data_IF_645436299900
#
_entry.id   IF_645436299900
#
_cell.length_a   1.000
_cell.length_b   1.000
_cell.length_c   1.000
_cell.angle_alpha   90.00
_cell.angle_beta   90.00
_cell.angle_gamma   90.00
#
_symmetry.space_group_name_H-M   'P 1'
#
loop_
_entity.id
_entity.type
_entity.pdbx_description
1 polymer ?
#
# COMPACT_ATOMS: atom_id res chain seq x y z
N UNK A 1 13.71 6.09 27.82
CA UNK A 1 12.47 6.77 28.16
C UNK A 1 12.05 8.52 27.66
N UNK A 2 11.92 8.55 26.59
CA UNK A 2 11.08 9.77 26.21
C UNK A 2 12.38 11.54 26.47
N UNK A 3 13.27 11.36 25.53
CA UNK A 3 14.20 12.76 25.18
C UNK A 3 13.64 13.76 24.69
N UNK A 4 13.44 15.20 25.08
CA UNK A 4 12.77 16.01 24.66
C UNK A 4 13.96 17.06 24.04
N UNK A 5 14.29 16.87 22.49
CA UNK A 5 15.63 17.87 22.35
C UNK A 5 14.77 19.36 21.52
N UNK A 6 15.06 19.78 22.48
CA UNK A 6 14.76 21.75 21.61
C UNK A 6 15.59 22.15 20.54
N UNK A 7 14.39 22.38 19.77
CA UNK A 7 15.36 22.73 18.16
C UNK A 7 15.68 21.53 17.19
N UNK A 8 15.08 20.47 17.62
CA UNK A 8 15.53 19.09 16.90
C UNK A 8 15.18 19.04 15.36
N UNK A 9 15.80 19.32 14.51
CA UNK A 9 15.51 19.78 12.80
C UNK A 9 15.23 18.92 11.61
N UNK A 10 16.64 17.84 12.47
CA UNK A 10 17.17 17.18 11.37
C UNK A 10 17.25 15.57 12.24
N UNK A 11 16.17 14.54 11.40
CA UNK A 11 16.74 12.78 11.73
C UNK A 11 16.58 12.00 10.96
N UNK A 12 18.01 11.21 11.45
CA UNK A 12 18.08 10.41 10.63
C UNK A 12 17.35 8.69 11.31
N UNK A 13 16.49 8.06 10.26
CA UNK A 13 15.35 7.07 10.85
C UNK A 13 15.92 6.11 10.13
N UNK A 14 16.83 5.14 10.59
CA UNK A 14 17.28 3.74 10.33
C UNK A 14 17.10 2.56 10.98
N UNK A 15 15.84 2.45 11.99
CA UNK A 15 15.82 1.62 12.53
C UNK A 15 14.19 1.22 11.72
N UNK A 16 14.40 -0.40 11.65
CA UNK A 16 13.62 -1.28 10.94
C UNK A 16 12.83 -2.02 12.10
N UNK A 17 11.29 -1.69 11.92
CA UNK A 17 10.67 -2.36 12.82
C UNK A 17 10.37 -3.75 12.15
N UNK A 18 10.92 -5.06 13.50
CA UNK A 18 10.71 -5.86 13.16
C UNK A 18 9.14 -6.55 12.91
N UNK A 19 8.30 -5.83 13.49
CA UNK A 19 6.94 -5.71 13.74
C UNK A 19 6.31 -4.53 13.28
N UNK A 20 5.97 -3.97 11.89
CA UNK A 20 5.35 -3.07 11.38
C UNK A 20 3.70 -2.71 11.80
N UNK A 21 3.95 -2.59 13.31
CA UNK A 21 2.39 -2.37 14.26
C UNK A 21 2.28 -0.65 13.67
N UNK A 22 0.86 -0.65 13.48
CA UNK A 22 0.49 1.09 13.44
C UNK A 22 0.75 1.49 14.18
N UNK A 23 0.75 1.11 15.85
CA UNK A 23 1.28 1.85 16.81
C UNK A 23 2.28 2.15 17.09
N UNK A 24 3.21 1.15 17.02
CA UNK A 24 4.68 1.26 16.60
C UNK A 24 5.07 2.25 15.92
N UNK A 25 4.49 2.79 14.76
CA UNK A 25 5.09 3.45 14.34
C UNK A 25 4.45 5.00 14.64
N UNK A 26 3.37 4.81 15.08
CA UNK A 26 3.17 6.00 15.30
C UNK A 26 3.76 6.85 17.25
N UNK A 27 4.07 5.61 17.87
CA UNK A 27 4.88 5.99 19.04
C UNK A 27 6.68 6.59 18.20
N UNK A 28 6.89 5.88 17.11
CA UNK A 28 8.05 6.63 17.11
C UNK A 28 7.54 7.88 16.58
N UNK A 29 7.28 8.47 15.43
CA UNK A 29 6.54 9.41 14.49
C UNK A 29 6.23 10.24 15.76
N UNK A 30 6.10 10.24 17.22
CA UNK A 30 6.26 11.10 18.25
C UNK A 30 7.00 12.50 18.54
N UNK A 31 8.77 11.41 17.68
CA UNK A 31 9.72 12.56 18.16
C UNK A 31 9.61 13.96 16.79
N UNK A 32 8.60 13.78 16.06
CA UNK A 32 8.13 15.12 15.37
C UNK A 32 7.63 16.64 16.05
N UNK A 33 6.77 15.88 17.40
CA UNK A 33 5.45 16.97 17.59
C UNK A 33 4.67 17.70 16.73
N UNK A 34 4.41 18.51 17.92
CA UNK A 34 3.36 19.46 17.32
C UNK A 34 3.69 20.73 16.33
N UNK A 35 4.86 20.76 15.55
CA UNK A 35 5.75 21.52 14.84
C UNK A 35 5.51 21.87 13.69
N UNK A 36 4.15 22.31 13.43
CA UNK A 36 3.70 22.33 11.74
C UNK A 36 4.65 23.42 10.63
N UNK A 37 4.55 24.52 11.84
CA UNK A 37 5.39 25.98 11.71
C UNK A 37 6.63 25.57 10.93
N UNK A 38 7.52 24.71 11.54
CA UNK A 38 8.86 24.27 11.21
C UNK A 38 9.27 23.71 10.02
N UNK A 39 8.09 22.99 9.00
CA UNK A 39 8.01 22.00 8.43
C UNK A 39 9.03 22.34 6.99
N UNK A 40 8.86 23.42 6.76
CA UNK A 40 9.76 23.93 5.91
C UNK A 40 10.80 23.69 6.02
N UNK A 41 11.78 23.75 7.56
CA UNK A 41 13.21 23.68 7.99
C UNK A 41 13.74 22.31 8.64
N UNK A 42 12.34 21.38 8.35
CA UNK A 42 12.49 19.92 9.36
C UNK A 42 13.20 18.85 8.09
N UNK A 43 14.28 18.12 8.41
CA UNK A 43 14.36 17.29 7.30
C UNK A 43 14.24 15.78 8.24
N UNK A 44 14.15 15.03 7.12
CA UNK A 44 13.97 13.65 7.57
C UNK A 44 14.44 12.75 6.67
N UNK A 45 15.72 11.95 6.88
CA UNK A 45 16.54 10.59 5.98
C UNK A 45 16.21 9.17 6.18
N UNK A 46 15.83 8.79 5.63
CA UNK A 46 15.17 7.47 5.94
C UNK A 46 15.53 6.44 4.68
N UNK A 47 16.13 5.29 4.49
CA UNK A 47 15.87 3.85 3.68
C UNK A 47 14.59 4.01 3.16
N UNK A 48 14.33 3.81 1.74
CA UNK A 48 13.44 3.76 0.45
C UNK A 48 12.00 2.77 1.22
N UNK A 49 12.19 1.71 1.40
CA UNK A 49 11.67 1.41 1.79
C UNK A 49 10.43 1.60 3.13
N UNK A 50 11.44 2.23 4.08
CA UNK A 50 10.58 2.59 5.62
C UNK A 50 10.07 3.82 5.06
N UNK A 51 10.53 4.57 4.34
CA UNK A 51 9.79 5.41 3.76
C UNK A 51 8.51 5.50 3.09
N UNK A 52 8.53 4.69 2.10
CA UNK A 52 6.84 3.70 1.67
C UNK A 52 5.94 3.16 2.52
N UNK A 53 6.30 2.28 3.74
CA UNK A 53 5.41 2.07 4.59
C UNK A 53 5.21 3.59 5.54
N UNK A 54 6.33 4.83 6.33
CA UNK A 54 5.47 5.88 6.76
C UNK A 54 4.05 5.95 5.73
N UNK A 55 3.99 6.54 4.29
CA UNK A 55 3.52 7.06 3.52
C UNK A 55 2.15 5.58 3.27
N UNK A 56 2.71 4.48 3.51
CA UNK A 56 1.09 3.47 3.53
C UNK A 56 0.42 3.86 4.56
N UNK A 57 1.14 3.86 5.48
CA UNK A 57 -0.12 4.44 6.91
C UNK A 57 -0.59 5.40 7.12
N UNK A 58 0.46 6.52 6.68
CA UNK A 58 -0.53 7.84 6.86
C UNK A 58 -1.52 8.11 5.75
N UNK A 59 -1.48 7.11 4.30
CA UNK A 59 -2.54 7.20 3.50
C UNK A 59 -3.62 6.48 3.83
N UNK A 60 -3.71 5.54 5.21
CA UNK A 60 -4.60 4.63 5.36
C UNK A 60 -5.28 5.36 6.91
N UNK A 61 -3.85 6.38 7.33
CA UNK A 61 -4.40 7.04 8.54
C UNK A 61 -5.96 8.79 8.10
N UNK A 62 -5.20 8.98 7.11
CA UNK A 62 -6.29 9.78 6.40
C UNK A 62 -7.18 9.34 5.64
N UNK A 63 -7.14 8.06 4.85
CA UNK A 63 -8.44 7.40 4.49
C UNK A 63 -9.32 7.16 5.28
N UNK A 64 -8.78 6.53 6.69
CA UNK A 64 -9.65 6.57 7.79
C UNK A 64 -10.13 8.08 8.58
N UNK A 65 -9.82 9.26 8.73
CA UNK A 65 -10.52 10.17 9.47
C UNK A 65 -11.00 10.57 8.07
N UNK A 66 -11.03 10.78 6.77
CA UNK A 66 -11.81 11.34 5.47
C UNK A 66 -12.68 10.25 5.48
N UNK A 67 -12.62 8.95 5.85
CA UNK A 67 -14.09 7.77 5.93
C UNK A 67 -14.93 8.46 6.91
N UNK A 68 -14.05 8.89 8.21
CA UNK A 68 -14.98 9.03 9.05
C UNK A 68 -15.80 10.85 9.06
N UNK A 69 -15.21 11.86 8.32
CA UNK A 69 -15.67 12.97 8.30
C UNK A 69 -14.92 14.00 9.47
N UNK A 70 -15.91 14.87 9.33
CA UNK A 70 -16.13 16.29 10.30
C UNK A 70 -17.04 15.86 11.21
N UNK A 71 -18.01 15.00 10.78
CA UNK A 71 -19.34 14.60 11.48
C UNK A 71 -19.51 13.37 12.04
N UNK A 72 -19.35 13.12 13.65
CA UNK A 72 -19.63 11.94 13.88
C UNK A 72 -21.08 10.62 13.71
N UNK A 73 -22.09 11.48 12.84
CA UNK A 73 -23.08 11.18 12.28
C UNK A 73 -23.31 10.75 10.95
N UNK A 74 -21.76 11.54 10.37
CA UNK A 74 -22.15 11.51 8.75
C UNK A 74 -21.35 10.31 8.97
N UNK A 75 -20.49 9.11 9.61
CA UNK A 75 -19.92 8.63 9.10
C UNK A 75 -20.75 7.22 7.86
N UNK A 76 -20.70 7.62 6.75
CA UNK A 76 -21.27 6.88 5.39
C UNK A 76 -20.37 5.81 5.08
N UNK A 77 -19.09 5.32 6.27
CA UNK A 77 -18.90 4.16 6.10
C UNK A 77 -19.52 2.86 6.32
N UNK A 78 -19.94 1.87 5.79
CA UNK A 78 -20.20 0.60 5.89
C UNK A 78 -19.37 -0.19 5.83
N UNK A 79 -19.02 -0.72 7.15
CA UNK A 79 -18.08 -1.60 7.41
C UNK A 79 -18.57 -2.46 6.59
N UNK A 80 -17.45 -3.33 6.02
CA UNK A 80 -17.67 -4.46 5.06
C UNK A 80 -16.96 -5.39 5.76
N UNK A 81 -17.62 -6.11 6.43
CA UNK A 81 -16.78 -7.58 6.77
C UNK A 81 -17.00 -9.03 5.98
N UNK A 82 -15.70 -9.35 5.31
CA UNK A 82 -15.64 -10.83 4.75
C UNK A 82 -14.55 -12.24 5.48
N UNK A 83 -15.42 -12.93 5.35
CA UNK A 83 -15.00 -13.75 6.51
C UNK A 83 -16.32 -14.37 7.46
N UNK A 84 -15.83 -15.35 8.44
CA UNK A 84 -16.24 -15.99 9.10
C UNK A 84 -16.72 -14.96 10.26
N UNK A 85 -17.95 -14.44 10.94
CA UNK A 85 -18.33 -13.56 11.78
C UNK A 85 -17.85 -14.15 13.05
N UNK A 86 -17.26 -12.61 13.61
CA UNK A 86 -16.22 -12.71 14.88
C UNK A 86 -17.88 -12.12 15.81
N UNK A 87 -17.76 -12.93 16.93
CA UNK A 87 -18.50 -12.18 18.16
C UNK A 87 -17.53 -11.72 18.96
N UNK A 88 -17.25 -10.36 18.49
CA UNK A 88 -16.57 -9.68 19.65
C UNK A 88 -16.57 -9.66 21.35
N UNK A 89 -15.85 -9.88 21.99
CA UNK A 89 -15.54 -10.21 22.96
C UNK A 89 -15.56 -9.17 24.01
N UNK A 90 -15.08 -7.53 23.31
CA UNK A 90 -15.46 -6.10 23.97
C UNK A 90 -15.53 -5.92 22.52
N UNK A 91 -16.45 -5.04 22.55
CA UNK A 91 -16.93 -4.00 21.58
C UNK A 91 -16.22 -2.95 20.82
N UNK A 92 -14.80 -2.91 21.45
CA UNK A 92 -14.05 -1.63 21.14
C UNK A 92 -12.77 -1.42 20.66
N UNK A 93 -12.17 -2.64 20.50
CA UNK A 93 -10.78 -3.35 20.48
C UNK A 93 -10.93 -3.93 18.99
N UNK A 94 -10.85 -3.42 18.17
CA UNK A 94 -10.40 -4.03 16.42
C UNK A 94 -9.11 -3.74 16.50
N UNK A 95 -8.01 -4.85 16.37
CA UNK A 95 -6.61 -4.76 16.40
C UNK A 95 -6.72 -4.80 14.57
N UNK A 96 -5.98 -3.36 13.95
CA UNK A 96 -6.15 -3.32 12.70
C UNK A 96 -4.64 -3.92 12.10
N UNK A 97 -3.93 -4.37 13.15
CA UNK A 97 -2.54 -5.22 12.74
C UNK A 97 -3.18 -6.65 11.71
N UNK A 98 -4.19 -7.55 13.01
CA UNK A 98 -4.71 -8.47 12.63
C UNK A 98 -6.36 -8.57 11.34
N UNK A 99 -6.29 -7.61 11.93
CA UNK A 99 -7.38 -7.11 10.36
C UNK A 99 -6.38 -6.03 9.76
N UNK A 100 -6.72 -7.29 8.68
CA UNK A 100 -6.18 -6.95 6.75
C UNK A 100 -6.88 -6.12 6.27
N UNK A 101 -7.17 -4.40 6.43
CA UNK A 101 -8.23 -3.52 6.32
C UNK A 101 -7.95 -3.03 5.08
N UNK A 102 -8.62 -3.06 4.20
CA UNK A 102 -8.20 -1.93 2.87
C UNK A 102 -8.41 -0.98 2.82
N UNK A 103 -7.10 0.06 2.37
CA UNK A 103 -7.47 1.37 2.47
C UNK A 103 -8.31 2.12 2.16
N UNK A 104 -9.84 2.89 2.17
CA UNK A 104 -10.11 3.76 1.62
C UNK A 104 -9.76 4.42 0.67
N UNK A 105 -9.78 4.56 -0.45
CA UNK A 105 -9.59 5.12 -1.82
C UNK A 105 -8.10 5.12 -2.68
N UNK A 106 -7.42 3.76 -1.65
CA UNK A 106 -6.28 3.54 -2.00
C UNK A 106 -6.62 2.77 -3.68
N UNK A 107 -5.33 2.81 -3.91
CA UNK A 107 -5.18 2.00 -5.50
C UNK A 107 -4.57 0.68 -4.99
N UNK A 108 -4.60 -0.32 -5.26
CA UNK A 108 -4.11 -1.62 -5.00
C UNK A 108 -3.55 -2.68 -6.17
N UNK A 109 -3.13 -2.86 -6.63
CA UNK A 109 -2.21 -3.76 -7.22
C UNK A 109 -1.49 -5.10 -7.24
N UNK A 110 -1.71 -6.28 -8.15
CA UNK A 110 -0.75 -7.27 -7.71
C UNK A 110 0.99 -7.03 -8.05
N UNK A 111 1.36 -7.49 -6.79
CA UNK A 111 2.80 -7.51 -6.45
C UNK A 111 3.45 -8.32 -7.53
N UNK A 112 3.06 -9.57 -7.63
CA UNK A 112 3.44 -10.59 -8.77
C UNK A 112 2.88 -11.19 -9.62
N UNK A 113 2.31 -10.17 -10.74
CA UNK A 113 1.37 -11.19 -11.91
C UNK A 113 2.34 -12.29 -12.08
N UNK A 114 0.90 -12.78 -12.74
CA UNK A 114 1.31 -14.39 -13.43
C UNK A 114 1.93 -13.37 -15.20
N UNK A 115 3.05 -14.40 -15.75
CA UNK A 115 3.37 -13.73 -16.98
C UNK A 115 3.97 -14.53 -18.03
N UNK A 116 4.66 -16.04 -17.34
CA UNK A 116 4.52 -16.69 -18.26
C UNK A 116 3.86 -17.78 -19.18
N UNK A 117 4.09 -17.57 -20.51
CA UNK A 117 3.29 -18.15 -21.31
C UNK A 117 2.18 -18.94 -20.93
N UNK A 118 2.91 -20.44 -20.47
CA UNK A 118 2.31 -21.24 -19.87
C UNK A 118 1.00 -21.01 -19.01
N UNK A 119 1.29 -19.98 -18.06
CA UNK A 119 0.32 -19.37 -17.24
C UNK A 119 -0.76 -18.81 -17.17
N UNK A 120 -0.60 -17.67 -18.40
CA UNK A 120 -1.45 -16.94 -18.86
C UNK A 120 -2.40 -16.92 -20.37
N UNK A 121 -1.31 -17.28 -21.10
CA UNK A 121 -1.87 -17.66 -22.71
C UNK A 121 -3.33 -17.75 -22.76
N UNK A 122 -4.38 -19.01 -21.69
CA UNK A 122 -5.61 -19.24 -22.14
C UNK A 122 -6.29 -18.03 -21.47
N UNK A 123 -6.25 -17.34 -20.18
CA UNK A 123 -6.47 -16.00 -19.61
C UNK A 123 -6.09 -15.24 -20.60
N UNK A 124 -5.62 -14.64 -21.56
CA UNK A 124 -5.39 -13.54 -22.34
C UNK A 124 -6.25 -13.59 -23.41
N UNK A 125 -6.08 -14.91 -23.88
CA UNK A 125 -7.17 -15.13 -25.32
C UNK A 125 -8.76 -14.96 -24.55
N UNK A 126 -9.09 -15.17 -23.16
CA UNK A 126 -10.47 -14.88 -22.56
C UNK A 126 -10.50 -13.29 -22.65
N UNK A 127 -9.48 -12.64 -21.88
CA UNK A 127 -9.81 -11.10 -21.64
C UNK A 127 -9.52 -10.21 -23.00
N UNK A 128 -9.02 -10.76 -23.85
CA UNK A 128 -9.35 -10.50 -25.41
C UNK A 128 -10.54 -10.44 -26.15
N UNK A 129 -11.50 -11.65 -25.84
CA UNK A 129 -12.56 -11.48 -26.32
C UNK A 129 -13.77 -10.69 -25.38
N UNK A 130 -13.23 -10.67 -24.33
CA UNK A 130 -14.01 -10.06 -23.20
C UNK A 130 -13.96 -8.28 -23.28
N UNK A 131 -12.92 -7.93 -23.22
CA UNK A 131 -12.06 -6.50 -23.29
C UNK A 131 -12.00 -6.12 -25.14
N UNK A 132 -12.72 -6.52 -25.84
CA UNK A 132 -12.29 -6.55 -27.17
C UNK A 132 -13.55 -5.30 -27.56
N UNK A 133 -14.44 -4.67 -27.05
CA UNK A 133 -15.13 -3.58 -27.06
C UNK A 133 -14.50 -2.91 -26.68
N UNK A 134 -13.43 -2.52 -25.73
CA UNK A 134 -12.94 -1.40 -24.99
C UNK A 134 -11.45 -0.90 -25.97
N UNK A 135 -11.77 0.20 -26.71
CA UNK A 135 -10.67 0.68 -27.35
C UNK A 135 -9.88 2.22 -27.14
N UNK A 136 -10.81 2.89 -26.48
CA UNK A 136 -10.59 4.16 -26.00
C UNK A 136 -9.41 4.20 -24.79
N UNK A 137 -8.48 4.10 -24.52
CA UNK A 137 -7.75 4.32 -23.09
C UNK A 137 -8.57 5.59 -22.45
N UNK A 138 -8.90 6.49 -22.92
CA UNK A 138 -9.56 7.37 -21.89
C UNK A 138 -11.05 7.83 -21.81
N UNK A 139 -11.29 5.99 -21.71
CA UNK A 139 -13.15 6.06 -21.54
C UNK A 139 -12.88 4.74 -20.42
N UNK A 140 -13.76 5.29 -19.85
CA UNK A 140 -14.24 4.81 -18.08
C UNK A 140 -15.95 4.41 -18.78
N UNK A 141 -16.18 3.18 -18.72
CA UNK A 141 -17.56 2.65 -18.72
C UNK A 141 -17.52 2.08 -17.72
N UNK A 142 -19.11 2.01 -17.47
CA UNK A 142 -19.30 1.78 -15.73
C UNK A 142 -20.12 0.49 -16.70
N UNK A 143 -19.39 -0.45 -15.72
CA UNK A 143 -19.88 -2.36 -15.46
C UNK A 143 -20.18 -2.82 -14.17
N UNK A 144 -20.83 -3.87 -14.52
CA UNK A 144 -21.68 -4.71 -13.62
C UNK A 144 -20.36 -5.03 -12.44
N UNK A 145 -20.70 -5.16 -11.25
CA UNK A 145 -19.13 -5.76 -10.29
C UNK A 145 -19.20 -7.31 -10.61
N UNK A 146 -19.65 -8.00 -10.93
CA UNK A 146 -20.06 -9.41 -11.32
C UNK A 146 -19.24 -9.25 -12.91
N UNK A 147 -19.19 -8.71 -13.75
CA UNK A 147 -18.20 -8.15 -14.69
C UNK A 147 -16.50 -8.02 -14.42
N UNK A 148 -16.66 -6.91 -13.51
CA UNK A 148 -15.41 -6.38 -12.81
C UNK A 148 -14.51 -8.03 -12.16
N UNK A 149 -15.51 -8.69 -11.18
CA UNK A 149 -14.50 -10.36 -11.10
C UNK A 149 -14.26 -11.36 -12.02
N UNK A 150 -15.24 -11.65 -12.92
CA UNK A 150 -14.84 -12.28 -14.18
C UNK A 150 -13.59 -11.55 -15.01
N UNK A 151 -13.30 -10.39 -15.01
CA UNK A 151 -12.01 -9.78 -15.69
C UNK A 151 -11.24 -10.51 -14.37
N UNK A 152 -10.49 -10.14 -13.36
CA UNK A 152 -9.86 -10.19 -12.31
C UNK A 152 -9.95 -11.95 -12.06
N UNK A 153 -10.97 -12.48 -12.56
CA UNK A 153 -10.45 -14.23 -12.87
C UNK A 153 -9.53 -14.99 -13.91
N UNK A 154 -9.43 -13.82 -14.40
CA UNK A 154 -8.38 -14.40 -15.96
C UNK A 154 -6.98 -13.38 -15.97
N UNK A 155 -6.90 -12.65 -14.45
CA UNK A 155 -5.33 -11.82 -14.32
C UNK A 155 -5.13 -12.47 -12.77
N UNK A 156 -4.64 -13.88 -13.28
CA UNK A 156 -4.06 -14.54 -11.71
C UNK A 156 -2.37 -13.78 -11.33
N UNK A 157 -2.36 -13.91 -10.41
CA UNK A 157 -1.52 -13.75 -9.43
C UNK A 157 -0.37 -14.60 -8.43
N UNK A 158 0.56 -14.28 -8.03
CA UNK A 158 1.37 -14.91 -6.90
C UNK A 158 0.99 -13.95 -5.45
N UNK A 159 0.48 -14.23 -4.16
CA UNK A 159 0.25 -13.80 -3.12
C UNK A 159 1.75 -13.29 -2.65
N UNK A 160 1.91 -12.49 -2.03
CA UNK A 160 2.50 -11.49 -1.74
C UNK A 160 2.69 -10.82 -0.21
N UNK A 161 3.11 -11.53 0.65
CA UNK A 161 3.16 -11.08 2.31
C UNK A 161 3.27 -9.63 2.51
N UNK A 162 2.55 -9.23 3.41
CA UNK A 162 2.34 -7.77 3.22
C UNK A 162 1.64 -6.36 2.87
N UNK A 163 1.74 -7.03 1.46
CA UNK A 163 0.60 -6.14 0.48
C UNK A 163 -0.52 -6.48 0.83
N UNK A 164 -1.47 -5.30 0.36
CA UNK A 164 -3.23 -5.78 0.10
C UNK A 164 -3.44 -6.61 -0.39
N UNK A 165 -3.15 -6.87 -1.88
CA UNK A 165 -3.47 -7.26 -3.08
C UNK A 165 -3.39 -8.76 -2.69
N UNK A 166 -4.37 -9.81 -2.73
CA UNK A 166 -4.53 -10.50 -3.14
C UNK A 166 -5.77 -11.39 -3.90
N UNK A 167 -5.83 -12.49 -4.68
CA UNK A 167 -6.56 -12.56 -5.79
C UNK A 167 -8.15 -12.99 -5.20
N UNK A 168 -8.40 -13.93 -4.16
CA UNK A 168 -9.46 -14.15 -3.87
C UNK A 168 -10.36 -13.23 -2.39
N UNK A 169 -9.04 -12.69 -1.77
CA UNK A 169 -9.58 -11.38 -1.13
C UNK A 169 -10.05 -10.09 -1.92
N UNK A 170 -9.33 -9.66 -2.68
CA UNK A 170 -10.14 -8.59 -3.84
C UNK A 170 -11.10 -8.72 -4.18
N UNK A 171 -11.51 -10.20 -5.25
CA UNK A 171 -13.01 -10.66 -5.37
C UNK A 171 -13.64 -10.59 -4.37
N UNK A 172 -13.73 -11.18 -3.03
CA UNK A 172 -14.84 -11.10 -1.95
C UNK A 172 -15.15 -9.77 -1.99
N UNK A 173 -13.52 -8.84 -1.68
CA UNK A 173 -14.31 -7.42 -1.21
C UNK A 173 -15.56 -6.87 -2.50
N UNK A 174 -14.80 -7.30 -3.69
CA UNK A 174 -16.50 -6.76 -4.61
C UNK A 174 -17.41 -7.29 -4.66
N UNK A 175 -17.64 -8.75 -4.40
CA UNK A 175 -18.75 -9.11 -4.16
C UNK A 175 -19.66 -8.95 -2.79
N UNK A 176 -18.65 -8.42 -1.51
CA UNK A 176 -19.26 -7.56 -0.81
C UNK A 176 -19.48 -6.13 -0.82
N UNK A 177 -18.88 -5.61 -1.50
CA UNK A 177 -19.86 -3.71 -2.27
C UNK A 177 -20.63 -4.32 -2.76
N UNK A 178 -20.96 -5.51 -3.81
CA UNK A 178 -21.93 -5.94 -4.41
C UNK A 178 -23.37 -6.00 -3.43
N UNK A 179 -23.11 -6.92 -2.62
CA UNK A 179 -24.00 -7.25 -1.37
C UNK A 179 -24.24 -5.93 -0.60
N UNK A 180 -23.81 -5.05 -0.47
CA UNK A 180 -23.72 -3.95 0.37
C UNK A 180 -24.44 -2.64 -0.58
N UNK A 181 -24.65 -2.86 -2.02
CA UNK A 181 -25.94 -2.07 -2.92
C UNK A 181 -24.89 -1.18 -3.73
N UNK A 182 -23.63 -1.72 -4.24
CA UNK A 182 -22.90 -1.08 -4.89
C UNK A 182 -22.82 -1.99 -6.26
N UNK A 183 -24.02 -2.22 -7.28
CA UNK A 183 -23.81 -2.98 -8.25
C UNK A 183 -23.18 -3.05 -9.63
N UNK A 184 -22.41 -1.58 -9.74
CA UNK A 184 -21.57 -1.39 -10.74
C UNK A 184 -20.15 -0.58 -10.13
N UNK A 185 -19.23 -1.06 -11.22
CA UNK A 185 -18.01 -0.19 -10.98
C UNK A 185 -17.78 0.46 -12.36
N UNK A 186 -16.63 1.34 -12.57
CA UNK A 186 -16.18 1.81 -13.68
C UNK A 186 -15.11 0.84 -14.51
N UNK A 187 -14.86 0.64 -15.42
CA UNK A 187 -14.04 -0.26 -15.78
C UNK A 187 -13.02 0.30 -16.93
N UNK A 188 -11.74 0.83 -16.97
CA UNK A 188 -10.73 1.68 -18.21
C UNK A 188 -10.30 0.52 -17.92
N UNK A 189 -9.92 -0.03 -19.94
CA UNK A 189 -8.85 -0.59 -20.90
C UNK A 189 -8.00 0.51 -21.31
N UNK A 190 -6.79 0.24 -20.69
CA UNK A 190 -5.65 0.65 -21.22
C UNK A 190 -4.76 -0.18 -22.30
N UNK A 191 -4.93 0.30 -23.79
CA UNK A 191 -4.32 -0.53 -24.66
C UNK A 191 -3.21 -0.24 -25.48
N UNK A 192 -3.10 1.21 -25.23
CA UNK A 192 -2.34 1.57 -26.02
C UNK A 192 -2.30 2.44 -27.47
N UNK A 193 -1.52 3.05 -28.03
CA UNK A 193 -1.66 3.80 -29.40
C UNK A 193 -2.19 2.46 -30.89
N UNK A 194 -2.99 2.34 -31.00
CA UNK A 194 -3.85 1.56 -31.87
C UNK A 194 -3.98 0.20 -31.36
N UNK A 195 -4.33 0.21 -30.16
CA UNK A 195 -4.33 -1.10 -29.17
C UNK A 195 -3.25 -2.23 -29.69
N UNK A 196 -2.04 -1.78 -29.91
CA UNK A 196 -1.03 -2.11 -30.11
C UNK A 196 -0.56 -3.14 -28.39
N UNK A 197 -0.66 -2.57 -27.66
CA UNK A 197 -0.47 -2.53 -26.18
C UNK A 197 0.89 -1.61 -25.56
N UNK A 198 0.97 -1.32 -24.53
CA UNK A 198 1.97 -1.13 -23.46
C UNK A 198 3.39 -1.29 -23.71
N UNK A 199 4.36 -0.64 -23.46
CA UNK A 199 5.22 -1.07 -23.53
C UNK A 199 6.43 -1.02 -22.21
N UNK A 200 5.55 -1.77 -20.95
CA UNK A 200 6.58 -1.77 -19.89
C UNK A 200 7.67 -2.90 -19.75
N UNK A 201 8.50 -2.46 -19.27
CA UNK A 201 9.35 -3.84 -18.44
C UNK A 201 9.38 -4.60 -17.67
N UNK A 202 9.53 -5.96 -17.32
CA UNK A 202 9.08 -6.95 -16.44
C UNK A 202 10.67 -6.20 -15.70
N UNK A 203 10.16 -5.84 -14.17
CA UNK A 203 11.02 -5.51 -13.28
C UNK A 203 11.11 -6.84 -12.13
N UNK A 204 12.13 -6.52 -11.23
CA UNK A 204 12.24 -7.69 -10.54
C UNK A 204 11.08 -7.38 -9.11
N UNK A 205 10.81 -8.43 -8.63
CA UNK A 205 9.54 -8.86 -7.66
C UNK A 205 10.05 -8.69 -6.40
N UNK A 206 8.91 -8.45 -5.46
CA UNK A 206 7.49 -7.57 -6.01
C UNK A 206 7.38 -6.37 -6.15
N UNK A 207 6.81 -5.81 -6.66
CA UNK A 207 6.45 -4.70 -8.00
C UNK A 207 6.44 -3.54 -7.03
N UNK A 208 6.59 -2.14 -6.83
CA UNK A 208 7.09 -1.28 -5.56
C UNK A 208 6.38 0.06 -6.52
N UNK A 209 5.73 0.89 -5.38
CA UNK A 209 5.08 1.87 -5.78
C UNK A 209 3.94 2.13 -6.64
N UNK A 210 3.51 2.57 -7.45
CA UNK A 210 2.20 2.46 -8.15
C UNK A 210 2.23 1.50 -9.22
N UNK A 211 2.87 0.23 -9.09
CA UNK A 211 3.65 -1.10 -9.86
C UNK A 211 3.50 -0.25 -11.60
N UNK A 212 1.90 -0.58 -12.00
CA UNK A 212 2.58 -0.33 -13.66
C UNK A 212 1.35 0.72 -14.35
N UNK A 213 0.12 1.28 -13.00
CA UNK A 213 -0.54 2.08 -13.72
C UNK A 213 -0.06 3.74 -13.42
N UNK A 214 -0.13 4.42 -14.57
CA UNK A 214 0.48 5.97 -14.53
C UNK A 214 -0.34 6.66 -13.37
N UNK A 215 0.57 7.62 -12.88
CA UNK A 215 -0.05 8.33 -11.72
C UNK A 215 -1.43 9.46 -11.94
N UNK A 216 -1.63 9.18 -13.05
CA UNK A 216 -2.85 10.11 -13.94
C UNK A 216 -3.84 9.12 -13.87
N UNK A 217 -3.49 7.76 -14.43
CA UNK A 217 -4.71 6.84 -14.15
C UNK A 217 -5.05 6.39 -12.87
N UNK A 218 -4.40 6.94 -11.72
CA UNK A 218 -4.91 6.35 -10.59
C UNK A 218 -5.33 8.04 -10.16
N UNK A 219 -5.06 8.94 -10.51
CA UNK A 219 -5.26 10.22 -9.55
C UNK A 219 -6.81 10.96 -10.51
N UNK A 220 -7.26 10.41 -11.66
CA UNK A 220 -8.12 11.18 -11.88
C UNK A 220 -9.41 10.05 -11.51
N UNK A 221 -9.70 9.13 -11.55
CA UNK A 221 -10.60 8.48 -11.24
C UNK A 221 -10.30 7.98 -9.34
N UNK A 222 -9.49 8.48 -8.56
CA UNK A 222 -9.70 8.92 -7.21
C UNK A 222 -10.82 10.10 -7.34
N UNK A 223 -10.52 11.25 -8.10
CA UNK A 223 -11.00 12.66 -7.73
C UNK A 223 -12.76 12.41 -8.20
N UNK A 224 -12.59 11.80 -9.39
CA UNK A 224 -14.04 11.48 -10.50
C UNK A 224 -14.61 10.60 -9.76
N UNK A 225 -14.87 9.38 -9.08
CA UNK A 225 -15.30 8.19 -8.98
C UNK A 225 -14.99 7.36 -7.79
N UNK A 226 -15.71 8.43 -6.48
CA UNK A 226 -15.45 8.57 -5.02
C UNK A 226 -16.08 7.19 -4.33
N UNK A 227 -17.11 7.02 -5.34
CA UNK A 227 -18.46 6.28 -4.33
C UNK A 227 -17.97 4.69 -4.86
N UNK A 228 -17.61 4.38 -6.18
CA UNK A 228 -17.38 2.92 -6.53
C UNK A 228 -16.12 2.64 -6.95
N UNK A 229 -15.79 1.31 -6.76
CA UNK A 229 -14.93 1.08 -7.23
C UNK A 229 -14.67 0.84 -9.09
N UNK A 230 -13.34 1.28 -9.11
CA UNK A 230 -12.66 1.62 -10.11
C UNK A 230 -11.26 1.05 -10.71
N UNK A 231 -11.74 -0.46 -11.60
CA UNK A 231 -10.92 -1.18 -12.08
C UNK A 231 -10.37 -0.71 -13.35
N UNK A 232 -8.83 -0.25 -13.08
CA UNK A 232 -7.81 0.07 -14.68
C UNK A 232 -7.02 -0.97 -14.94
N UNK A 233 -7.12 -1.56 -16.28
CA UNK A 233 -6.99 -3.13 -16.65
C UNK A 233 -5.79 -2.29 -17.70
N UNK A 234 -4.81 -2.65 -17.89
CA UNK A 234 -3.50 -2.27 -18.70
C UNK A 234 -3.52 -3.75 -19.35
N UNK A 235 -2.99 -3.59 -20.95
CA UNK A 235 -2.48 -4.80 -21.69
C UNK A 235 -1.31 -4.17 -22.14
N UNK A 236 -0.19 -5.57 -22.14
CA UNK A 236 0.96 -5.53 -21.92
C UNK A 236 1.72 -6.12 -23.08
N UNK A 237 2.47 -5.61 -24.17
CA UNK A 237 2.94 -5.77 -25.36
C UNK A 237 3.51 -8.04 -25.05
N UNK A 238 4.20 -8.32 -23.82
CA UNK A 238 4.68 -8.92 -23.47
C UNK A 238 5.75 -9.77 -24.10
N UNK A 239 6.52 -8.43 -24.58
CA UNK A 239 8.13 -8.40 -25.84
C UNK A 239 9.00 -9.14 -24.83
N UNK A 240 10.30 -10.10 -24.95
CA UNK A 240 10.62 -10.50 -24.51
C UNK A 240 12.38 -9.77 -24.29
N UNK A 241 12.40 -8.73 -25.63
CA UNK A 241 13.37 -7.90 -25.09
C UNK A 241 12.79 -6.76 -23.81
N UNK A 242 11.65 -6.82 -23.08
CA UNK A 242 11.44 -6.31 -21.89
C UNK A 242 11.48 -7.15 -20.64
N UNK A 243 11.85 -8.54 -20.94
CA UNK A 243 12.13 -9.61 -19.95
C UNK A 243 10.72 -10.36 -19.44
N UNK A 244 9.89 -10.04 -20.49
CA UNK A 244 8.59 -10.98 -20.92
C UNK A 244 8.73 -12.37 -21.77
N UNK A 245 7.91 -13.43 -21.61
CA UNK A 245 8.27 -14.79 -22.68
C UNK A 245 7.09 -14.35 -24.29
N UNK A 246 7.13 -13.47 -24.63
CA UNK A 246 6.49 -13.14 -25.77
C UNK A 246 5.21 -13.59 -26.05
N UNK A 247 4.49 -13.43 -24.79
CA UNK A 247 2.74 -13.36 -24.39
C UNK A 247 2.20 -12.37 -23.98
N UNK A 248 1.67 -11.55 -24.66
CA UNK A 248 0.53 -10.24 -24.37
C UNK A 248 0.24 -10.70 -22.87
N UNK A 249 -0.48 -9.69 -22.14
CA UNK A 249 -1.05 -10.15 -20.77
C UNK A 249 -1.28 -8.26 -20.68
N UNK A 250 -2.82 -8.74 -19.63
CA UNK A 250 -3.32 -7.75 -19.17
C UNK A 250 -2.95 -7.50 -17.14
N UNK A 251 -2.64 -6.62 -16.96
CA UNK A 251 -2.46 -5.76 -15.26
C UNK A 251 -3.37 -5.01 -14.65
N UNK A 252 -3.96 -5.57 -13.21
CA UNK A 252 -4.49 -4.96 -13.02
C UNK A 252 -4.46 -3.93 -12.01
N UNK A 253 -5.19 -2.23 -11.70
CA UNK A 253 -4.85 -1.65 -10.72
C UNK A 253 -6.78 -1.50 -10.21
N UNK A 254 -6.92 -2.12 -9.04
CA UNK A 254 -8.01 -1.55 -8.33
C UNK A 254 -8.00 0.15 -7.37
N UNK A 255 -9.31 0.97 -7.89
CA UNK A 255 -8.72 1.69 -6.85
C UNK A 255 -10.39 1.43 -6.07
N UNK A 256 -10.10 0.76 -4.82
CA UNK A 256 -10.91 1.49 -4.14
C UNK A 256 -12.18 3.14 -3.69
N UNK A 257 -13.46 2.26 -3.90
CA UNK A 257 -14.19 3.59 -2.57
C UNK A 257 -13.63 4.45 -1.67
N UNK A 258 -13.91 5.67 -1.71
CA UNK A 258 -13.77 6.73 -0.40
C UNK A 258 -14.52 6.48 0.31
N UNK A 259 -15.33 7.31 0.08
CA UNK A 259 -16.92 7.31 1.20
C UNK A 259 -17.46 6.59 1.62
N UNK A 260 -17.41 5.59 1.38
CA UNK A 260 -18.51 4.24 1.70
C UNK A 260 -18.13 3.20 2.30
N UNK A 261 -16.85 2.55 1.93
CA UNK A 261 -16.65 1.80 2.71
C UNK A 261 -15.15 1.25 2.92
N UNK A 262 -15.19 0.40 4.29
CA UNK A 262 -14.20 0.20 5.19
C UNK A 262 -13.80 -1.73 4.61
N UNK A 263 -12.74 -2.28 4.19
CA UNK A 263 -13.09 -3.27 4.58
C UNK A 263 -12.36 -4.42 5.27
N UNK A 264 -13.08 -5.51 5.67
CA UNK A 264 -12.47 -6.01 6.69
C UNK A 264 -12.47 -7.50 6.94
N UNK A 265 -11.13 -8.22 6.69
CA UNK A 265 -10.65 -9.27 6.47
C UNK A 265 -10.80 -10.46 7.29
N UNK A 266 -11.24 -11.65 8.01
CA UNK A 266 -10.81 -12.69 8.67
C UNK A 266 -10.02 -13.96 7.92
N UNK A 267 -8.73 -13.85 8.51
CA UNK A 267 -8.22 -15.47 7.87
C UNK A 267 -8.02 -16.32 9.40
N UNK A 268 -9.73 -16.73 9.48
CA UNK A 268 -9.58 -17.50 10.53
C UNK A 268 -9.36 -19.15 10.39
N UNK A 269 -8.46 -19.59 9.34
CA UNK A 269 -8.46 -21.11 9.53
C UNK A 269 -6.85 -21.99 9.51
N UNK A 270 -6.33 -20.88 9.19
CA UNK A 270 -4.38 -21.31 9.34
C UNK A 270 -3.75 -21.22 10.17
N UNK A 271 -3.07 -21.61 11.41
CA UNK A 271 -2.06 -21.39 12.27
C UNK A 271 -2.49 -21.30 13.51
N UNK A 272 -3.00 -22.71 13.65
CA UNK A 272 -2.95 -23.16 15.17
C UNK A 272 -1.45 -24.25 15.31
N UNK A 273 -0.54 -23.50 14.55
CA UNK A 273 1.10 -24.57 14.89
C UNK A 273 1.17 -23.53 15.97
N UNK A 274 1.28 -24.20 17.32
CA UNK A 274 1.91 -23.32 18.32
C UNK A 274 3.60 -22.82 17.77
N UNK A 275 3.49 -21.65 17.95
CA UNK A 275 4.63 -20.60 17.29
C UNK A 275 5.03 -20.65 18.80
N UNK A 276 6.05 -21.64 19.05
CA UNK A 276 7.47 -21.95 19.95
C UNK A 276 7.91 -20.66 19.50
N UNK A 277 8.04 -19.49 20.56
CA UNK A 277 8.86 -18.28 20.26
C UNK A 277 10.32 -18.65 20.58
N UNK A 278 10.85 -19.14 19.83
CA UNK A 278 12.52 -18.88 19.63
C UNK A 278 12.36 -17.07 20.07
N UNK A 279 13.26 -17.18 21.69
CA UNK A 279 13.64 -15.73 22.04
C UNK A 279 14.93 -15.24 21.05
N UNK A 280 14.26 -14.29 20.06
CA UNK A 280 15.26 -13.98 19.17
C UNK A 280 16.22 -12.90 20.28
N UNK A 281 17.54 -12.73 20.61
CA UNK A 281 18.18 -12.08 21.75
C UNK A 281 18.02 -10.90 20.94
N UNK A 282 17.71 -9.89 22.10
CA UNK A 282 18.13 -8.24 21.65
C UNK A 282 18.78 -7.87 21.75
N UNK A 283 19.97 -7.34 20.20
CA UNK A 283 21.05 -6.76 20.69
C UNK A 283 21.15 -5.73 21.50
N UNK A 284 22.55 -5.92 22.45
CA UNK A 284 22.75 -5.16 23.44
C UNK A 284 22.78 -3.54 23.00
N UNK A 285 22.38 -2.23 23.78
CA UNK A 285 22.65 -0.84 23.77
C UNK A 285 23.95 -0.89 22.86
N UNK A 286 25.03 -1.20 23.44
CA UNK A 286 26.73 -1.20 23.15
C UNK A 286 26.93 -2.09 21.93
N UNK A 287 26.59 -2.90 21.81
CA UNK A 287 26.86 -3.61 20.29
C UNK A 287 26.02 -2.87 19.33
N UNK A 288 24.69 -2.34 19.62
CA UNK A 288 24.22 -1.33 18.59
C UNK A 288 24.75 -0.10 18.44
N UNK A 289 25.32 0.64 19.86
CA UNK A 289 25.73 1.31 19.36
C UNK A 289 27.96 1.33 18.72
N UNK A 290 27.94 0.43 18.97
CA UNK A 290 29.09 -0.11 18.20
C UNK A 290 28.95 -0.17 17.06
N UNK A 291 28.25 -0.91 16.65
CA UNK A 291 27.56 -1.19 15.03
C UNK A 291 27.73 0.75 14.64
N UNK A 292 26.42 1.06 15.05
CA UNK A 292 26.41 2.65 14.73
C UNK A 292 27.98 3.78 14.44
N UNK A 293 28.65 3.63 15.29
CA UNK A 293 29.67 4.49 15.59
C UNK A 293 31.01 3.89 14.43
N UNK A 294 30.83 2.82 13.77
CA UNK A 294 31.83 2.21 13.46
C UNK A 294 31.10 2.17 11.80
N UNK A 295 29.94 2.45 11.62
CA UNK A 295 29.32 2.27 9.97
C UNK A 295 29.73 3.22 9.10
N UNK A 296 30.30 3.29 8.27
CA UNK A 296 30.81 4.32 7.00
C UNK A 296 29.89 5.38 6.70
N UNK A 297 28.69 5.32 7.01
CA UNK A 297 27.21 6.22 6.59
C UNK A 297 27.33 6.99 7.42
N UNK A 298 28.10 7.09 8.75
CA UNK A 298 27.98 8.00 10.03
C UNK A 298 29.21 8.60 10.38
N UNK A 299 30.04 8.70 9.26
CA UNK A 299 31.35 9.18 9.62
C UNK A 299 31.70 10.64 9.30
N UNK A 300 30.32 11.05 8.86
CA UNK A 300 29.96 12.85 9.18
C UNK A 300 29.67 13.04 10.48
N UNK A 301 29.23 12.28 11.24
CA UNK A 301 29.21 12.28 13.35
C UNK A 301 30.09 12.33 13.81
N UNK A 302 32.02 12.27 13.03
CA UNK A 302 32.52 12.50 13.57
C UNK A 302 33.78 13.93 13.12
N UNK A 303 32.82 14.66 12.39
CA UNK A 303 33.33 15.99 11.96
C UNK A 303 32.53 17.30 13.42
N UNK A 304 33.59 17.83 13.54
CA UNK A 304 33.11 18.41 14.96
C UNK A 304 32.57 20.04 14.13
N UNK A 305 32.75 20.25 12.97
CA UNK A 305 31.67 21.43 11.96
C UNK A 305 30.62 20.38 12.20
N UNK A 306 30.18 19.71 12.34
CA UNK A 306 28.60 19.12 12.53
C UNK A 306 27.99 19.34 13.26
N UNK A 307 28.90 19.44 14.97
CA UNK A 307 28.30 19.51 16.24
C UNK A 307 27.28 20.72 16.23
N UNK A 308 26.00 20.44 16.81
CA UNK A 308 24.91 21.57 16.85
C UNK A 308 25.17 22.38 18.27
N UNK A 309 25.83 21.53 19.18
CA UNK A 309 25.74 21.64 20.64
C UNK A 309 26.76 21.22 21.16
N UNK A 310 27.47 22.32 21.97
CA UNK A 310 28.69 22.14 23.01
C UNK A 310 28.77 20.53 23.83
N UNK A 311 29.53 19.86 23.58
CA UNK A 311 29.66 19.16 24.62
C UNK A 311 30.01 19.19 26.33
N UNK A 312 30.45 20.53 26.18
CA UNK A 312 30.92 20.81 28.12
C UNK A 312 29.15 20.89 28.54
N UNK A 313 28.23 21.47 28.27
CA UNK A 313 27.38 22.42 28.67
C UNK A 313 25.98 22.59 27.75
N UNK A 314 26.08 21.36 26.54
CA UNK A 314 25.05 21.25 25.67
C UNK A 314 24.31 21.93 25.40
N UNK A 315 24.56 23.43 25.40
CA UNK A 315 24.24 24.84 24.61
C UNK A 315 24.80 24.66 23.15
N UNK A 316 23.81 26.05 22.58
CA UNK A 316 23.95 25.38 21.10
C UNK A 316 25.01 26.18 20.81
N UNK A 317 26.08 26.10 19.99
CA UNK A 317 27.15 27.15 19.27
C UNK A 317 26.80 28.66 18.65
N UNK A 318 25.64 28.72 18.49
CA UNK A 318 25.16 30.11 17.58
C UNK A 318 24.08 30.20 18.29
N UNK A 319 24.12 31.31 19.68
CA UNK A 319 22.89 31.82 19.84
C UNK A 319 21.77 32.65 18.84
#
# INVERSE_FOLDING_TARGET
RGVTIEGLMVTYYGRDAKQKVMDTVHQHARMYGYRQHLKDVTRLFSPEHILEDFRSIHEADEGMRQAIGDDPNNIKIKPVWVGKKIKPTRSCVLNPAEINAFTPGSAIFPRDSRWKASEIQSHTETLDRLLAKYQDDEEYSEEKIDFLIEILQNMPSRSCEGYAWEDERVRQALKAMKSAGIEKGMLNVRRGQKGEGLDLSNRPRPWQGSGFANSKWISQPKQKYQDIPTLVVMYEKGERKNGWDNQPLYLPTLILPKHKFVFMFNYSEELEEELEWEDVEEIGEEEWLHGAATNPVFDILKDPEEDIYTLADGKPFNN
#
